data_IF_307549767594
#
_entry.id   IF_307549767594
#
_cell.length_a   1.000
_cell.length_b   1.000
_cell.length_c   1.000
_cell.angle_alpha   90.00
_cell.angle_beta   90.00
_cell.angle_gamma   90.00
#
_symmetry.space_group_name_H-M   'P 1'
#
loop_
_entity.id
_entity.type
_entity.pdbx_description
1 polymer ?
#
# COMPACT_ATOMS: atom_id res chain seq x y z
N UNK A 1 14.42 21.41 22.90
CA UNK A 1 14.57 21.92 21.81
C UNK A 1 14.44 20.45 20.37
N UNK A 2 15.58 20.11 20.51
CA UNK A 2 15.94 18.47 19.31
C UNK A 2 14.30 17.89 18.99
N UNK A 3 13.48 17.32 20.08
CA UNK A 3 12.60 17.02 20.23
C UNK A 3 11.01 17.53 19.36
N UNK A 4 11.33 18.89 19.86
CA UNK A 4 10.24 19.99 19.40
C UNK A 4 9.98 19.99 17.92
N UNK A 5 11.37 20.89 17.57
CA UNK A 5 11.82 20.96 15.68
C UNK A 5 11.02 19.67 15.14
N UNK A 6 11.90 18.56 15.68
CA UNK A 6 11.75 17.53 14.61
C UNK A 6 10.62 16.82 14.58
N UNK A 7 9.71 17.42 15.72
CA UNK A 7 8.29 16.26 15.76
C UNK A 7 7.56 17.73 14.90
N UNK A 8 7.38 18.88 14.53
CA UNK A 8 6.88 19.92 13.91
C UNK A 8 7.20 19.66 12.28
N UNK A 9 8.64 19.28 12.24
CA UNK A 9 8.66 18.69 10.45
C UNK A 9 8.36 16.69 10.43
N UNK A 10 7.91 16.24 11.16
CA UNK A 10 7.66 15.02 10.74
C UNK A 10 6.39 14.67 10.67
N UNK A 11 6.36 14.15 8.93
CA UNK A 11 5.24 14.09 7.88
C UNK A 11 5.09 12.61 8.65
N UNK A 12 3.49 11.96 8.16
CA UNK A 12 3.57 10.66 7.87
C UNK A 12 3.12 9.91 6.43
N UNK A 13 3.93 8.95 6.20
CA UNK A 13 3.17 8.40 4.58
C UNK A 13 3.21 6.89 4.79
N UNK A 14 1.78 6.27 4.39
CA UNK A 14 1.27 5.10 4.42
C UNK A 14 1.35 4.27 3.20
N UNK A 15 2.11 5.09 2.38
CA UNK A 15 2.16 5.06 0.79
C UNK A 15 3.46 3.62 0.56
N UNK A 16 2.74 2.30 0.24
CA UNK A 16 3.94 1.33 0.55
C UNK A 16 4.33 1.44 -0.83
N UNK A 17 4.58 2.12 -1.80
CA UNK A 17 5.24 2.36 -2.61
C UNK A 17 6.91 3.28 -2.34
N UNK A 18 6.16 4.20 -1.29
CA UNK A 18 7.15 4.97 -0.76
C UNK A 18 7.98 3.66 0.44
N UNK A 19 8.05 2.53 0.60
CA UNK A 19 8.48 1.85 1.41
C UNK A 19 9.25 1.02 0.62
N UNK A 20 9.07 0.46 -0.58
CA UNK A 20 10.62 -0.03 -1.22
C UNK A 20 11.20 1.36 -2.12
N UNK A 21 12.88 0.95 -1.64
CA UNK A 21 13.53 2.25 -2.46
C UNK A 21 13.98 1.17 -3.79
N UNK A 22 13.51 1.14 -4.98
CA UNK A 22 13.76 1.18 -6.39
C UNK A 22 15.13 2.05 -6.65
N UNK A 23 15.93 1.33 -6.84
CA UNK A 23 17.03 1.80 -7.46
C UNK A 23 16.96 2.91 -8.84
N UNK A 24 17.42 3.84 -9.03
CA UNK A 24 17.19 5.09 -9.97
C UNK A 24 16.57 4.36 -11.52
N UNK A 25 18.02 3.01 -11.85
CA UNK A 25 18.50 2.43 -12.89
C UNK A 25 17.18 1.66 -13.36
N UNK A 26 16.26 0.86 -12.52
CA UNK A 26 15.45 -0.05 -12.63
C UNK A 26 14.16 0.87 -12.69
N UNK A 27 13.94 1.91 -12.06
CA UNK A 27 12.89 2.74 -12.62
C UNK A 27 12.64 3.61 -13.94
N UNK A 28 13.80 3.50 -14.58
CA UNK A 28 13.77 4.52 -15.30
C UNK A 28 13.75 3.07 -16.74
N UNK A 29 14.20 1.57 -16.56
CA UNK A 29 13.87 0.54 -17.28
C UNK A 29 12.19 0.08 -17.38
N UNK A 30 12.12 0.58 -16.33
CA UNK A 30 10.04 0.21 -15.95
C UNK A 30 9.22 1.33 -17.19
N UNK A 31 10.12 2.38 -16.44
CA UNK A 31 9.52 3.47 -17.74
C UNK A 31 9.56 3.52 -18.81
N UNK A 32 11.04 3.20 -19.46
CA UNK A 32 11.09 2.34 -21.14
C UNK A 32 10.28 1.72 -21.23
N UNK A 33 10.02 0.00 -20.65
CA UNK A 33 9.39 -0.58 -20.73
C UNK A 33 7.49 -0.53 -21.08
N UNK A 34 7.41 0.72 -20.18
CA UNK A 34 6.22 0.95 -19.92
C UNK A 34 5.18 2.09 -21.22
N UNK A 35 6.51 2.60 -21.38
CA UNK A 35 6.46 3.37 -22.81
C UNK A 35 6.17 2.86 -24.16
N UNK A 36 7.36 1.92 -24.30
CA UNK A 36 7.48 0.84 -25.49
C UNK A 36 6.44 -0.19 -25.27
N UNK A 37 5.69 -0.82 -24.90
CA UNK A 37 5.06 -1.50 -24.56
C UNK A 37 3.44 -1.36 -24.30
N UNK A 38 3.05 0.04 -23.55
CA UNK A 38 1.94 0.65 -23.31
C UNK A 38 1.35 -0.38 -22.36
N UNK A 39 1.60 -0.83 -21.90
CA UNK A 39 1.47 -1.84 -20.75
C UNK A 39 2.04 -1.34 -19.01
N UNK A 40 1.20 -0.54 -18.78
CA UNK A 40 1.20 0.22 -17.38
C UNK A 40 1.14 -1.59 -16.37
N UNK A 41 1.97 -1.67 -15.94
CA UNK A 41 1.80 -2.67 -14.78
C UNK A 41 0.88 -2.48 -13.69
N UNK A 42 -0.40 -1.90 -13.74
CA UNK A 42 -1.09 -1.03 -12.76
C UNK A 42 -1.79 -2.03 -12.14
N UNK A 43 -1.56 -2.26 -10.39
CA UNK A 43 -2.28 -3.10 -10.29
C UNK A 43 -3.80 -2.61 -9.82
N UNK A 44 -4.56 -2.27 -10.97
CA UNK A 44 -5.64 -1.65 -10.93
C UNK A 44 -6.44 -2.46 -11.79
N UNK A 45 -7.69 -2.75 -11.62
CA UNK A 45 -8.56 -3.46 -12.81
C UNK A 45 -10.05 -3.87 -12.03
N UNK A 46 -10.84 -4.17 -12.99
CA UNK A 46 -11.99 -4.24 -12.93
C UNK A 46 -12.60 -5.78 -12.36
N UNK A 47 -12.89 -6.45 -11.82
CA UNK A 47 -13.60 -7.76 -11.67
C UNK A 47 -15.50 -7.74 -12.06
N UNK A 48 -15.42 -8.19 -13.27
CA UNK A 48 -16.75 -8.17 -14.00
C UNK A 48 -16.96 -10.22 -13.56
N UNK A 49 -18.18 -10.16 -12.77
CA UNK A 49 -18.40 -11.36 -12.62
C UNK A 49 -20.41 -11.65 -13.67
N UNK A 50 -20.53 -12.37 -13.94
CA UNK A 50 -21.45 -12.74 -14.26
C UNK A 50 -21.96 -14.98 -13.70
N UNK A 51 -23.12 -14.78 -13.60
CA UNK A 51 -23.82 -16.38 -13.65
C UNK A 51 -23.66 -17.37 -14.53
N UNK A 52 -23.57 -16.63 -15.88
CA UNK A 52 -22.77 -17.47 -16.81
C UNK A 52 -21.95 -16.53 -17.95
N UNK A 53 -20.72 -17.35 -18.33
CA UNK A 53 -20.07 -16.84 -19.34
C UNK A 53 -20.52 -15.18 -19.72
N UNK A 54 -21.90 -15.95 -21.21
CA UNK A 54 -22.17 -15.01 -21.72
C UNK A 54 -22.84 -13.72 -21.11
N UNK A 55 -23.40 -13.29 -19.46
CA UNK A 55 -23.40 -12.28 -18.81
C UNK A 55 -22.44 -11.27 -18.16
N UNK A 56 -21.37 -12.51 -18.16
CA UNK A 56 -20.02 -11.84 -18.23
C UNK A 56 -19.69 -10.89 -19.05
N UNK A 57 -20.10 -11.44 -20.40
CA UNK A 57 -19.85 -10.72 -21.52
C UNK A 57 -20.55 -9.34 -21.71
N UNK A 58 -21.92 -9.44 -21.57
CA UNK A 58 -22.77 -8.30 -21.74
C UNK A 58 -22.33 -7.22 -20.69
N UNK A 59 -21.96 -7.56 -19.34
CA UNK A 59 -21.58 -7.24 -18.20
C UNK A 59 -20.21 -6.08 -18.75
N UNK A 60 -19.25 -6.76 -19.65
CA UNK A 60 -17.93 -6.32 -20.25
C UNK A 60 -18.35 -5.84 -21.05
N UNK A 61 -19.74 -5.66 -21.94
CA UNK A 61 -19.60 -4.65 -22.69
C UNK A 61 -19.99 -3.45 -22.42
N UNK A 62 -21.21 -3.44 -21.46
CA UNK A 62 -21.67 -2.50 -20.90
C UNK A 62 -20.75 -1.48 -19.82
N UNK A 63 -19.66 -2.29 -19.59
CA UNK A 63 -18.33 -1.46 -18.78
C UNK A 63 -17.70 -0.98 -19.81
N UNK A 64 -17.14 -1.67 -21.10
CA UNK A 64 -16.59 -1.23 -21.84
C UNK A 64 -16.90 0.26 -22.86
N UNK A 65 -18.63 0.82 -22.68
CA UNK A 65 -19.16 1.86 -22.51
C UNK A 65 -18.02 2.78 -21.86
N UNK A 66 -18.53 2.71 -21.00
CA UNK A 66 -18.15 3.36 -19.76
C UNK A 66 -16.81 3.83 -19.88
N UNK A 67 -15.48 3.09 -20.20
CA UNK A 67 -14.68 3.07 -20.38
C UNK A 67 -13.85 4.22 -21.29
N UNK A 68 -15.18 3.13 -22.25
CA UNK A 68 -14.25 4.94 -23.87
C UNK A 68 -14.73 5.98 -23.77
N UNK A 69 -15.61 6.25 -22.43
CA UNK A 69 -15.89 7.77 -22.49
C UNK A 69 -15.03 8.09 -21.35
N UNK A 70 -14.64 7.47 -20.07
CA UNK A 70 -13.50 8.08 -19.22
C UNK A 70 -12.58 8.75 -20.00
N UNK A 71 -12.08 7.47 -21.05
CA UNK A 71 -11.13 8.10 -22.14
C UNK A 71 -10.91 9.24 -22.85
N UNK A 72 -12.02 9.16 -23.23
CA UNK A 72 -12.21 10.61 -24.35
C UNK A 72 -12.45 11.67 -23.20
N UNK A 73 -12.57 11.49 -21.94
CA UNK A 73 -12.34 13.21 -20.74
C UNK A 73 -10.59 12.52 -20.77
N UNK A 74 -10.15 11.91 -21.06
CA UNK A 74 -8.78 11.88 -20.26
C UNK A 74 -8.40 11.38 -18.88
N UNK A 75 -9.60 10.88 -18.78
CA UNK A 75 -9.30 10.32 -17.12
C UNK A 75 -8.80 9.01 -16.78
N UNK A 76 -8.32 8.12 -17.87
CA UNK A 76 -7.81 7.09 -18.14
C UNK A 76 -7.00 7.19 -19.44
N UNK A 77 -5.60 6.39 -19.48
CA UNK A 77 -5.19 5.88 -20.84
C UNK A 77 -5.80 5.12 -21.95
N UNK A 78 -6.35 3.95 -21.23
CA UNK A 78 -6.63 2.56 -21.42
C UNK A 78 -7.37 1.57 -20.68
N UNK A 79 -7.68 0.59 -21.36
CA UNK A 79 -8.66 -0.56 -20.01
C UNK A 79 -8.30 -1.85 -21.33
N UNK A 80 -7.65 -2.91 -20.70
CA UNK A 80 -7.54 -4.15 -21.50
C UNK A 80 -8.68 -5.18 -21.09
N UNK A 81 -9.75 -5.08 -22.44
CA UNK A 81 -10.84 -6.13 -22.80
C UNK A 81 -10.53 -6.91 -23.09
N UNK A 82 -11.10 -8.44 -22.86
CA UNK A 82 -10.71 -9.49 -23.71
C UNK A 82 -11.81 -8.96 -25.41
N UNK A 83 -11.26 -9.93 -26.48
CA UNK A 83 -11.61 -9.27 -27.66
C UNK A 83 -12.90 -10.04 -28.37
N UNK A 84 -13.55 -10.29 -26.88
CA UNK A 84 -14.66 -11.22 -27.09
C UNK A 84 -16.01 -10.85 -27.13
N UNK A 85 -16.64 -10.41 -27.47
CA UNK A 85 -18.07 -9.47 -27.44
C UNK A 85 -19.46 -10.62 -27.00
N UNK A 86 -20.36 -9.99 -26.56
CA UNK A 86 -21.28 -11.01 -25.98
C UNK A 86 -22.02 -11.13 -27.60
N UNK A 87 -23.33 -11.73 -27.16
CA UNK A 87 -23.98 -12.66 -28.79
C UNK A 87 -24.61 -11.93 -29.41
N UNK A 88 -25.21 -10.65 -28.14
CA UNK A 88 -26.20 -9.79 -28.59
C UNK A 88 -25.25 -8.75 -29.36
N UNK A 89 -23.56 -8.46 -28.77
CA UNK A 89 -23.07 -7.30 -29.23
C UNK A 89 -22.91 -7.78 -30.99
N UNK A 90 -22.60 -8.94 -30.40
CA UNK A 90 -21.58 -9.77 -32.24
C UNK A 90 -22.90 -9.64 -33.24
N UNK A 91 -23.95 -10.00 -32.83
CA UNK A 91 -25.40 -9.82 -33.78
C UNK A 91 -25.50 -8.65 -34.25
N UNK A 92 -25.54 -7.25 -33.47
CA UNK A 92 -25.32 -6.09 -33.82
C UNK A 92 -24.39 -5.54 -34.71
N UNK A 93 -23.00 -6.05 -34.56
CA UNK A 93 -21.94 -5.91 -35.11
C UNK A 93 -22.24 -6.54 -36.63
N UNK A 94 -22.55 -7.77 -36.25
CA UNK A 94 -22.78 -8.63 -37.80
C UNK A 94 -24.26 -7.79 -38.90
N UNK A 95 -25.02 -7.30 -37.86
CA UNK A 95 -25.65 -6.30 -38.89
C UNK A 95 -25.21 -4.99 -39.76
N UNK A 96 -24.49 -4.34 -38.68
CA UNK A 96 -23.83 -3.23 -39.36
C UNK A 96 -22.82 -3.53 -40.49
N UNK A 97 -21.97 -4.78 -39.82
CA UNK A 97 -20.89 -5.42 -41.54
C UNK A 97 -21.70 -5.45 -42.58
N UNK A 98 -23.12 -6.55 -42.36
CA UNK A 98 -23.80 -6.61 -43.20
C UNK A 98 -24.72 -5.69 -44.00
N UNK A 99 -24.73 -4.50 -43.48
CA UNK A 99 -25.52 -2.83 -44.00
C UNK A 99 -24.12 -2.35 -44.66
N UNK A 100 -23.01 -2.50 -44.26
CA UNK A 100 -21.81 -1.52 -45.28
C UNK A 100 -21.46 -2.41 -46.20
N UNK A 101 -21.22 -3.83 -45.92
CA UNK A 101 -20.66 -4.66 -46.98
C UNK A 101 -20.51 -4.43 -48.68
N UNK A 102 -22.04 -4.25 -49.17
CA UNK A 102 -21.79 -3.54 -50.45
C UNK A 102 -20.83 -2.38 -50.94
N UNK A 103 -20.82 -1.38 -49.66
CA UNK A 103 -20.36 -0.29 -50.32
C UNK A 103 -18.59 -0.82 -50.13
N UNK A 104 -18.40 -1.84 -49.17
CA UNK A 104 -16.66 -2.09 -48.90
C UNK A 104 -16.45 -3.00 -50.10
N UNK A 105 -17.67 -3.81 -50.87
CA UNK A 105 -17.14 -4.75 -51.69
C UNK A 105 -17.03 -3.94 -52.82
N UNK A 106 -18.13 -3.31 -53.29
CA UNK A 106 -18.24 -2.05 -54.51
C UNK A 106 -16.63 -1.32 -54.90
N UNK A 107 -15.70 -0.81 -53.47
CA UNK A 107 -14.85 -0.48 -53.36
C UNK A 107 -13.30 -1.14 -53.83
N UNK A 108 -13.75 -2.59 -53.27
CA UNK A 108 -13.05 -3.59 -53.15
C UNK A 108 -12.79 -4.32 -54.57
N UNK A 109 -13.68 -4.10 -55.89
CA UNK A 109 -14.00 -4.46 -57.17
C UNK A 109 -13.54 -3.44 -57.78
N UNK A 110 -13.23 -2.20 -57.56
CA UNK A 110 -12.63 -1.03 -58.34
C UNK A 110 -11.16 -1.45 -57.95
N UNK A 111 -10.53 -1.37 -57.01
CA UNK A 111 -8.80 -1.62 -57.12
C UNK A 111 -8.86 -3.25 -57.17
N UNK A 112 -9.50 -3.94 -58.35
CA UNK A 112 -9.40 -5.04 -58.39
C UNK A 112 -8.94 -6.19 -57.86
N UNK A 113 -9.61 -6.41 -56.52
CA UNK A 113 -10.15 -7.10 -55.39
C UNK A 113 -11.19 -8.03 -55.48
N UNK A 114 -11.30 -9.68 -56.11
CA UNK A 114 -12.40 -10.10 -56.19
C UNK A 114 -12.98 -10.70 -54.19
N UNK A 115 -13.94 -10.32 -53.83
CA UNK A 115 -14.31 -10.75 -52.62
C UNK A 115 -15.99 -11.12 -52.90
N UNK A 116 -16.07 -11.77 -51.99
CA UNK A 116 -17.90 -12.29 -51.54
C UNK A 116 -18.12 -11.97 -50.28
N UNK A 117 -19.94 -11.77 -50.25
CA UNK A 117 -19.97 -11.06 -48.93
C UNK A 117 -20.10 -12.81 -47.67
N UNK A 118 -19.75 -12.14 -46.52
CA UNK A 118 -20.10 -13.53 -45.74
C UNK A 118 -21.23 -13.36 -45.28
N UNK A 119 -21.97 -14.81 -45.99
CA UNK A 119 -23.40 -15.15 -46.01
C UNK A 119 -23.94 -15.80 -44.53
N UNK A 120 -22.91 -16.06 -43.31
CA UNK A 120 -23.68 -16.80 -42.40
C UNK A 120 -22.89 -15.84 -41.08
N UNK A 121 -23.97 -15.82 -40.14
CA UNK A 121 -23.53 -14.52 -38.99
C UNK A 121 -22.54 -15.80 -38.26
N UNK A 122 -21.25 -15.37 -38.15
CA UNK A 122 -19.95 -15.99 -37.48
C UNK A 122 -20.11 -15.74 -35.73
N UNK A 123 -21.56 -16.20 -35.19
CA UNK A 123 -21.10 -15.87 -33.67
C UNK A 123 -19.85 -16.81 -32.64
N UNK A 124 -19.41 -16.39 -32.34
CA UNK A 124 -18.19 -17.11 -31.39
C UNK A 124 -18.54 -17.16 -30.32
N UNK A 125 -19.12 -18.77 -29.57
CA UNK A 125 -19.25 -18.96 -28.33
C UNK A 125 -18.22 -18.86 -27.22
N UNK A 126 -18.13 -18.60 -25.70
CA UNK A 126 -17.11 -18.04 -25.27
C UNK A 126 -16.49 -19.08 -24.86
N UNK A 127 -17.12 -20.46 -24.70
CA UNK A 127 -16.23 -22.05 -24.84
C UNK A 127 -15.47 -22.98 -26.11
N UNK A 128 -16.07 -21.86 -26.79
CA UNK A 128 -14.99 -22.53 -28.27
C UNK A 128 -13.60 -21.52 -27.80
N UNK A 129 -13.83 -19.91 -28.01
CA UNK A 129 -12.95 -19.02 -28.10
C UNK A 129 -11.94 -18.90 -27.30
N UNK A 130 -12.26 -19.66 -25.52
CA UNK A 130 -11.43 -19.60 -24.83
C UNK A 130 -10.11 -20.81 -24.40
N UNK A 131 -10.24 -22.32 -25.48
CA UNK A 131 -9.98 -23.11 -25.66
C UNK A 131 -9.21 -22.59 -27.48
N UNK A 132 -9.11 -21.56 -27.99
CA UNK A 132 -8.24 -21.39 -29.01
C UNK A 132 -7.10 -20.91 -28.63
N UNK A 133 -6.31 -21.57 -29.67
CA UNK A 133 -4.51 -20.72 -29.38
C UNK A 133 -4.47 -19.38 -29.66
N UNK A 134 -5.44 -18.72 -30.28
CA UNK A 134 -5.57 -17.28 -30.43
C UNK A 134 -6.05 -16.65 -29.18
N UNK A 135 -6.53 -17.37 -28.16
CA UNK A 135 -7.02 -16.73 -27.08
C UNK A 135 -5.95 -16.80 -25.46
N UNK A 136 -5.12 -17.66 -25.99
CA UNK A 136 -4.42 -18.11 -24.77
C UNK A 136 -3.57 -16.96 -24.26
N UNK A 137 -3.29 -15.73 -24.84
CA UNK A 137 -3.07 -14.62 -24.08
C UNK A 137 -3.87 -13.81 -23.53
N UNK A 138 -5.13 -14.06 -23.52
CA UNK A 138 -6.47 -13.31 -22.62
C UNK A 138 -6.57 -14.89 -21.67
N UNK A 139 -6.47 -15.80 -21.57
CA UNK A 139 -6.83 -16.40 -20.61
C UNK A 139 -6.72 -16.19 -19.54
N UNK A 140 -5.27 -15.43 -18.87
CA UNK A 140 -5.10 -15.45 -17.91
C UNK A 140 -6.22 -13.94 -16.92
N UNK A 141 -6.86 -13.23 -18.25
CA UNK A 141 -7.80 -12.24 -17.72
C UNK A 141 -9.11 -12.88 -17.13
N UNK A 142 -9.29 -14.47 -17.52
CA UNK A 142 -10.43 -15.04 -17.35
C UNK A 142 -10.54 -15.73 -15.72
N UNK A 143 -11.24 -15.31 -14.75
CA UNK A 143 -11.09 -15.94 -12.89
C UNK A 143 -12.09 -16.85 -13.14
N UNK A 144 -12.00 -18.04 -12.77
CA UNK A 144 -13.20 -18.94 -13.02
C UNK A 144 -13.51 -19.42 -14.12
N UNK A 145 -14.47 -20.76 -14.03
CA UNK A 145 -15.54 -21.14 -15.55
C UNK A 145 -14.42 -21.33 -16.53
N UNK A 146 -13.42 -21.98 -16.01
CA UNK A 146 -12.49 -22.22 -17.18
C UNK A 146 -13.07 -23.22 -18.44
N UNK A 147 -14.47 -24.21 -18.24
CA UNK A 147 -14.78 -25.32 -19.37
C UNK A 147 -15.88 -24.04 -19.99
N UNK A 148 -16.02 -23.08 -19.70
CA UNK A 148 -17.23 -22.41 -20.29
C UNK A 148 -18.82 -22.55 -20.15
N UNK A 149 -18.64 -22.73 -18.38
CA UNK A 149 -20.06 -23.39 -18.28
C UNK A 149 -19.67 -23.18 -16.78
N UNK A 150 -20.94 -21.97 -16.38
CA UNK A 150 -21.07 -22.10 -14.64
C UNK A 150 -20.29 -20.40 -14.47
N UNK A 151 -20.58 -20.12 -13.19
CA UNK A 151 -19.96 -18.53 -13.05
C UNK A 151 -18.41 -18.37 -13.61
N UNK A 152 -18.48 -17.03 -14.11
CA UNK A 152 -17.42 -16.53 -14.92
C UNK A 152 -17.17 -15.45 -14.04
N UNK A 153 -15.70 -15.01 -13.98
CA UNK A 153 -15.40 -13.73 -13.76
C UNK A 153 -14.11 -12.86 -14.90
N UNK A 154 -14.42 -11.86 -15.21
CA UNK A 154 -13.53 -11.36 -15.96
C UNK A 154 -12.42 -10.19 -15.40
N UNK A 155 -11.51 -10.32 -15.81
CA UNK A 155 -10.35 -8.92 -15.16
C UNK A 155 -9.94 -8.14 -16.09
N UNK A 156 -10.13 -6.90 -15.66
CA UNK A 156 -10.11 -5.59 -17.04
C UNK A 156 -9.10 -4.67 -16.54
N UNK A 157 -8.10 -5.02 -16.24
CA UNK A 157 -6.84 -4.29 -16.08
C UNK A 157 -7.24 -2.24 -16.78
N UNK A 158 -6.99 -1.67 -15.88
CA UNK A 158 -7.31 0.05 -15.99
C UNK A 158 -5.51 0.34 -16.38
N UNK A 159 -5.36 1.39 -17.29
CA UNK A 159 -4.44 2.18 -16.96
C UNK A 159 -4.74 3.61 -16.97
N UNK A 160 -3.92 4.45 -16.45
CA UNK A 160 -4.58 6.09 -16.44
C UNK A 160 -3.57 6.52 -15.24
N UNK A 161 -4.14 7.98 -14.98
CA UNK A 161 -3.72 8.30 -13.73
C UNK A 161 -4.35 8.39 -12.09
N UNK A 162 -3.53 8.46 -11.32
CA UNK A 162 -4.10 7.97 -10.38
C UNK A 162 -4.71 9.46 -9.29
N UNK A 163 -5.46 10.22 -10.15
CA UNK A 163 -5.84 11.01 -9.64
C UNK A 163 -7.18 10.83 -8.62
N UNK A 164 -7.90 11.69 -7.77
CA UNK A 164 -8.82 11.23 -6.98
C UNK A 164 -10.53 11.53 -7.90
N UNK A 165 -10.22 12.68 -8.75
CA UNK A 165 -11.37 12.51 -9.89
C UNK A 165 -11.49 11.05 -10.54
N UNK A 166 -10.36 10.58 -11.26
CA UNK A 166 -10.31 9.36 -12.19
C UNK A 166 -10.80 7.86 -11.12
N UNK A 167 -10.14 8.14 -9.91
CA UNK A 167 -10.50 6.85 -9.23
C UNK A 167 -12.04 7.11 -9.01
N UNK A 168 -12.60 8.59 -8.32
CA UNK A 168 -14.07 8.56 -8.26
C UNK A 168 -14.72 8.16 -9.68
N UNK A 169 -14.22 8.60 -10.75
CA UNK A 169 -15.34 7.91 -11.61
C UNK A 169 -14.89 6.95 -12.55
N UNK A 170 -14.06 5.66 -11.84
CA UNK A 170 -13.77 4.06 -11.67
C UNK A 170 -14.88 3.81 -10.96
N UNK A 171 -14.78 4.03 -9.87
CA UNK A 171 -15.66 3.76 -8.70
C UNK A 171 -17.13 3.52 -8.87
N UNK A 172 -17.62 5.05 -9.64
CA UNK A 172 -18.80 5.25 -10.73
C UNK A 172 -18.99 4.06 -11.23
N UNK A 173 -18.06 4.09 -12.40
CA UNK A 173 -18.21 3.27 -13.44
C UNK A 173 -18.97 1.88 -12.57
N UNK A 174 -17.94 0.73 -11.67
CA UNK A 174 -18.11 0.22 -11.38
C UNK A 174 -19.33 -0.51 -10.70
N UNK A 175 -19.99 1.30 -10.40
CA UNK A 175 -21.37 0.53 -9.53
C UNK A 175 -22.27 0.78 -10.15
N UNK A 176 -22.30 1.14 -11.42
CA UNK A 176 -22.85 1.62 -12.73
C UNK A 176 -23.48 0.15 -13.46
N UNK A 177 -23.01 -0.88 -13.32
CA UNK A 177 -22.95 -2.19 -13.43
C UNK A 177 -22.71 -3.16 -13.11
N UNK A 178 -24.19 -4.01 -12.58
CA UNK A 178 -24.22 -4.91 -12.02
C UNK A 178 -22.98 -6.55 -11.40
N UNK A 179 -22.53 -6.73 -10.39
CA UNK A 179 -21.53 -7.88 -10.79
C UNK A 179 -19.99 -7.87 -10.94
N UNK A 180 -20.09 -5.89 -11.04
CA UNK A 180 -18.63 -5.42 -11.10
C UNK A 180 -18.25 -4.62 -9.72
N UNK A 181 -16.79 -5.00 -9.42
CA UNK A 181 -15.82 -4.61 -8.50
C UNK A 181 -14.88 -4.01 -9.20
N UNK A 182 -14.67 -2.75 -8.56
CA UNK A 182 -13.25 -2.14 -8.92
C UNK A 182 -12.29 -2.17 -7.58
N UNK A 183 -11.37 -2.65 -8.09
CA UNK A 183 -10.17 -3.05 -7.34
C UNK A 183 -8.36 -2.40 -7.46
N UNK A 184 -8.08 -1.53 -6.75
CA UNK A 184 -7.05 -0.70 -6.56
C UNK A 184 -6.48 -0.93 -5.52
N UNK A 185 -5.28 -2.55 -5.40
CA UNK A 185 -4.79 -3.18 -4.78
C UNK A 185 -3.40 -2.37 -3.56
N UNK A 186 -2.89 -0.93 -4.22
CA UNK A 186 -1.94 0.20 -3.70
C UNK A 186 -3.32 0.72 -2.70
N UNK A 187 -4.24 1.61 -3.26
CA UNK A 187 -5.01 1.95 -2.22
C UNK A 187 -5.64 1.09 -1.39
N UNK A 188 -6.49 -0.04 -1.46
CA UNK A 188 -6.38 -1.31 -0.05
C UNK A 188 -5.09 -1.54 0.51
N UNK A 189 -4.44 -1.40 0.00
CA UNK A 189 -2.51 -1.61 1.21
C UNK A 189 -2.83 -0.45 1.87
N UNK A 190 -2.79 0.57 0.91
CA UNK A 190 -2.73 2.41 1.79
C UNK A 190 -3.48 1.98 2.66
N UNK A 191 -4.79 1.69 2.70
CA UNK A 191 -5.89 2.10 3.56
C UNK A 191 -5.86 0.59 5.05
N UNK A 192 -5.11 -0.17 4.40
CA UNK A 192 -4.89 -1.42 5.83
C UNK A 192 -3.60 -0.70 6.56
N UNK A 193 -2.55 -0.45 6.17
CA UNK A 193 -1.83 0.27 6.50
C UNK A 193 -1.78 1.40 7.62
N UNK A 194 -2.89 2.92 6.86
CA UNK A 194 -3.48 3.64 7.45
C UNK A 194 -4.28 3.04 9.58
N UNK A 195 -4.80 2.24 8.84
CA UNK A 195 -5.72 1.33 10.11
C UNK A 195 -4.81 1.02 10.64
N UNK A 196 -3.64 0.03 10.37
CA UNK A 196 -2.35 -0.40 11.48
C UNK A 196 -1.72 0.51 12.46
N UNK A 197 -1.83 1.35 11.68
CA UNK A 197 -0.59 2.71 12.01
C UNK A 197 -1.57 3.28 13.07
N UNK A 198 -3.10 3.67 13.00
CA UNK A 198 -3.40 4.34 14.00
C UNK A 198 -3.97 2.92 15.05
N UNK A 199 -3.79 1.84 15.25
CA UNK A 199 -3.86 0.61 15.95
C UNK A 199 -3.34 0.94 16.70
N UNK A 200 -1.82 1.05 16.11
CA UNK A 200 -0.39 0.91 16.63
C UNK A 200 0.01 2.25 17.74
N UNK A 201 -0.34 3.54 17.20
CA UNK A 201 -0.41 4.52 17.87
C UNK A 201 -1.31 4.24 19.37
N UNK A 202 -2.71 4.16 18.98
CA UNK A 202 -3.19 3.90 20.17
C UNK A 202 -2.71 2.57 21.08
N UNK A 203 -2.12 1.90 20.81
CA UNK A 203 -1.80 0.71 21.57
C UNK A 203 -0.67 1.35 22.91
N UNK A 204 0.24 1.87 21.38
CA UNK A 204 1.39 2.57 22.16
C UNK A 204 1.14 4.06 23.36
N UNK A 205 -0.42 4.69 22.95
CA UNK A 205 -0.54 5.30 23.89
C UNK A 205 -1.39 5.29 25.24
N UNK A 206 -1.97 3.94 24.74
CA UNK A 206 -2.78 3.17 26.01
C UNK A 206 -1.45 2.43 26.71
N UNK A 207 -0.32 1.63 25.97
CA UNK A 207 0.63 1.11 26.76
C UNK A 207 1.10 2.17 27.97
N UNK A 208 1.79 3.43 27.46
CA UNK A 208 2.01 4.43 27.84
C UNK A 208 1.52 4.52 29.80
N UNK A 209 0.30 4.94 29.05
CA UNK A 209 -0.85 4.69 30.29
C UNK A 209 -1.16 3.77 31.43
N UNK A 210 -1.43 2.81 30.88
CA UNK A 210 -1.33 1.69 31.43
C UNK A 210 -0.34 1.69 32.44
N UNK A 211 0.95 1.64 32.21
CA UNK A 211 2.47 1.53 32.55
C UNK A 211 2.39 2.58 33.58
N UNK A 212 2.18 3.49 33.00
CA UNK A 212 2.17 4.82 34.48
C UNK A 212 1.28 4.83 35.36
N UNK A 213 -0.40 4.26 35.30
CA UNK A 213 -0.92 3.87 36.19
C UNK A 213 -0.76 3.09 36.84
N UNK A 214 -0.28 2.04 36.34
CA UNK A 214 0.65 1.13 37.56
C UNK A 214 1.54 1.24 38.33
N UNK A 215 2.84 2.14 38.13
CA UNK A 215 3.77 2.73 38.65
C UNK A 215 3.25 4.03 39.95
N UNK A 216 2.31 4.54 39.31
CA UNK A 216 1.38 5.60 40.09
C UNK A 216 1.04 5.05 41.66
N UNK A 217 0.01 4.16 41.27
CA UNK A 217 -0.21 3.23 42.23
C UNK A 217 0.54 2.37 43.13
N UNK A 218 1.54 1.93 42.67
CA UNK A 218 2.61 1.03 43.54
C UNK A 218 3.80 2.33 44.46
N UNK A 219 4.07 2.95 43.58
CA UNK A 219 5.28 3.66 44.01
C UNK A 219 4.88 5.10 44.19
N UNK A 220 3.75 5.88 44.14
CA UNK A 220 3.49 7.07 43.73
C UNK A 220 3.53 7.64 42.54
N UNK A 221 2.73 8.72 42.03
CA UNK A 221 3.09 9.55 41.17
C UNK A 221 4.34 10.37 40.38
N UNK A 222 5.11 11.05 41.43
CA UNK A 222 6.39 11.23 41.18
C UNK A 222 7.49 10.48 40.91
N UNK A 223 7.47 8.96 41.77
CA UNK A 223 8.09 8.01 41.06
C UNK A 223 7.75 7.44 39.17
N UNK A 224 6.37 7.74 39.37
CA UNK A 224 5.82 7.01 38.15
C UNK A 224 6.18 8.13 36.83
N UNK A 225 6.54 8.90 37.44
CA UNK A 225 6.65 10.51 36.15
C UNK A 225 7.95 10.50 36.23
N UNK A 226 9.25 9.93 37.53
CA UNK A 226 10.40 9.50 36.57
C UNK A 226 10.66 8.77 35.89
N UNK A 227 10.12 7.78 35.70
CA UNK A 227 9.73 6.41 35.12
C UNK A 227 9.47 6.33 33.23
N UNK A 228 8.47 7.55 33.44
CA UNK A 228 7.55 7.55 32.14
C UNK A 228 8.01 8.61 31.64
N UNK A 229 8.51 9.96 31.90
CA UNK A 229 9.25 10.70 31.37
C UNK A 229 10.47 10.83 30.45
N UNK A 230 11.65 10.05 30.96
CA UNK A 230 12.31 9.29 29.84
C UNK A 230 12.08 8.25 28.45
N UNK A 231 10.81 7.56 29.16
CA UNK A 231 10.14 6.97 28.14
C UNK A 231 9.61 7.34 26.89
N UNK A 232 8.72 9.02 27.61
CA UNK A 232 8.31 10.17 26.32
C UNK A 232 9.23 10.28 25.62
N UNK A 233 10.33 11.00 26.47
CA UNK A 233 11.54 11.88 25.62
C UNK A 233 11.77 11.04 24.60
N UNK A 234 12.20 9.62 24.95
CA UNK A 234 12.69 8.76 23.81
C UNK A 234 12.29 8.63 22.66
N UNK A 235 10.55 8.14 22.78
CA UNK A 235 9.74 8.24 21.62
C UNK A 235 9.28 9.39 20.85
N UNK A 236 9.45 10.17 21.56
CA UNK A 236 9.44 11.60 21.25
C UNK A 236 10.99 12.23 20.45
N UNK A 237 11.94 11.93 20.45
CA UNK A 237 13.22 11.80 19.60
C UNK A 237 13.25 10.82 18.65
N UNK A 238 13.16 9.53 19.07
CA UNK A 238 12.81 8.85 17.81
C UNK A 238 12.34 9.44 16.94
N UNK A 239 10.78 10.02 16.80
CA UNK A 239 9.91 10.57 16.10
C UNK A 239 10.72 11.44 15.07
N UNK A 240 11.10 12.74 16.24
CA UNK A 240 11.60 13.82 15.62
C UNK A 240 13.49 13.35 15.01
N UNK A 241 13.62 12.73 15.51
CA UNK A 241 15.18 12.43 14.25
C UNK A 241 14.31 12.09 12.73
N UNK A 242 13.37 11.21 12.26
CA UNK A 242 13.08 11.16 11.08
C UNK A 242 12.29 13.16 10.81
N UNK A 243 11.95 13.52 11.21
CA UNK A 243 11.46 14.74 11.14
C UNK A 243 12.52 15.61 10.40
N UNK A 244 13.95 15.33 11.57
CA UNK A 244 15.24 16.13 11.03
C UNK A 244 15.99 15.37 9.91
N UNK A 245 15.84 14.51 9.46
CA UNK A 245 16.23 14.25 8.55
C UNK A 245 15.22 13.74 7.10
N UNK A 246 14.20 14.94 7.21
CA UNK A 246 13.02 15.07 6.13
C UNK A 246 12.53 13.69 5.83
N UNK A 247 12.39 12.55 6.35
CA UNK A 247 11.72 11.16 6.08
C UNK A 247 10.55 10.95 6.95
N UNK A 248 9.53 10.46 6.58
CA UNK A 248 8.12 10.58 6.95
C UNK A 248 8.08 9.13 7.86
N UNK A 249 7.05 9.54 8.61
CA UNK A 249 6.52 8.37 9.64
C UNK A 249 6.38 7.24 9.05
N UNK A 250 6.60 5.77 9.21
CA UNK A 250 5.73 5.04 8.35
C UNK A 250 5.35 3.87 9.37
N UNK A 251 4.61 2.87 9.14
CA UNK A 251 4.36 1.71 10.48
C UNK A 251 5.42 1.06 10.69
N UNK A 252 6.72 0.92 9.98
CA UNK A 252 8.00 0.19 10.57
C UNK A 252 9.09 1.25 11.59
N UNK A 253 8.79 2.76 11.40
CA UNK A 253 8.88 3.77 12.28
C UNK A 253 8.23 3.39 13.84
N UNK A 254 6.76 2.86 13.68
CA UNK A 254 5.95 3.09 14.57
C UNK A 254 6.34 1.44 15.39
N UNK A 255 6.68 0.37 14.86
CA UNK A 255 7.17 -0.87 15.20
C UNK A 255 8.45 -0.70 15.93
N UNK A 256 9.41 0.33 15.58
CA UNK A 256 10.58 0.76 16.37
C UNK A 256 10.19 1.42 17.71
N UNK A 257 9.12 2.58 17.59
CA UNK A 257 8.77 2.91 18.79
C UNK A 257 8.32 2.16 19.93
N UNK A 258 7.39 0.95 19.54
CA UNK A 258 7.39 0.24 20.61
C UNK A 258 8.55 -0.38 21.40
N UNK A 259 9.56 -1.15 20.47
CA UNK A 259 10.48 -1.26 21.08
C UNK A 259 11.23 -0.45 21.84
N UNK A 260 11.42 0.67 21.08
CA UNK A 260 11.89 2.07 22.19
C UNK A 260 11.45 2.46 23.61
N UNK A 261 10.34 2.19 23.42
CA UNK A 261 9.01 2.27 24.67
C UNK A 261 9.54 0.82 25.55
N UNK A 262 9.36 -0.27 25.14
CA UNK A 262 10.15 -1.42 26.26
C UNK A 262 11.14 -0.91 26.65
N UNK A 263 12.46 -0.77 25.82
CA UNK A 263 13.92 -0.93 25.99
C UNK A 263 14.18 0.47 27.76
N UNK A 264 13.19 1.56 26.94
CA UNK A 264 13.50 2.94 28.00
C UNK A 264 12.86 2.56 28.98
N UNK A 265 11.60 2.30 29.36
CA UNK A 265 10.91 1.20 30.57
C UNK A 265 11.72 0.49 30.90
N UNK A 266 12.30 -0.75 30.60
CA UNK A 266 13.42 -1.25 31.34
C UNK A 266 14.72 -0.20 31.83
N UNK A 267 15.53 0.56 30.90
CA UNK A 267 16.51 1.35 31.88
C UNK A 267 15.87 2.27 32.70
N UNK A 268 14.89 2.96 32.99
CA UNK A 268 14.35 3.67 33.98
C UNK A 268 14.13 2.38 35.34
N UNK A 269 13.21 1.65 34.94
CA UNK A 269 13.56 0.56 36.04
C UNK A 269 14.91 0.11 36.21
N UNK A 270 15.78 -0.17 36.22
CA UNK A 270 17.25 -0.75 36.05
C UNK A 270 17.60 0.48 37.61
N UNK A 271 17.34 1.98 36.43
CA UNK A 271 18.09 2.77 37.67
C UNK A 271 17.27 3.30 38.87
N UNK A 272 15.80 2.92 38.70
CA UNK A 272 14.82 3.07 39.70
C UNK A 272 15.38 1.89 41.30
N UNK A 273 15.37 0.85 40.59
CA UNK A 273 15.40 -0.41 41.52
C UNK A 273 17.26 -0.54 42.07
N UNK A 274 18.23 -0.50 41.62
CA UNK A 274 19.53 -0.75 41.92
C UNK A 274 20.16 0.47 41.96
N UNK A 275 19.76 1.97 42.77
CA UNK A 275 20.65 3.17 42.96
C UNK A 275 21.68 2.70 44.12
N UNK A 276 21.92 2.05 44.87
CA UNK A 276 23.01 1.72 45.54
C UNK A 276 23.87 1.07 44.98
N UNK A 277 23.75 0.37 43.93
CA UNK A 277 25.02 0.08 42.45
C UNK A 277 25.20 0.58 41.09
N UNK A 278 23.85 2.03 41.25
CA UNK A 278 24.57 3.13 40.54
C UNK A 278 25.53 2.77 39.53
N UNK A 279 27.00 3.05 39.66
CA UNK A 279 28.25 2.73 39.09
C UNK A 279 27.89 1.04 38.16
N UNK A 280 27.79 0.12 38.82
CA UNK A 280 27.43 -0.93 37.77
C UNK A 280 26.20 -1.43 37.00
N UNK A 281 24.97 -0.25 37.49
CA UNK A 281 23.72 -0.53 37.09
C UNK A 281 24.06 0.29 35.29
N UNK A 282 24.85 1.47 35.95
CA UNK A 282 25.40 2.56 34.26
C UNK A 282 25.80 1.61 33.73
N UNK A 283 26.50 0.64 33.84
CA UNK A 283 27.88 -0.02 32.78
C UNK A 283 26.87 -1.25 32.39
N UNK A 284 26.18 -1.94 32.65
CA UNK A 284 25.45 -2.78 32.44
C UNK A 284 24.12 -1.96 31.08
N UNK A 285 23.69 -1.52 31.69
CA UNK A 285 22.82 -0.12 30.63
C UNK A 285 23.22 0.21 29.46
N UNK A 286 24.94 0.71 29.71
CA UNK A 286 25.39 1.36 28.85
C UNK A 286 26.17 0.39 28.19
N UNK A 287 25.88 -1.04 28.35
CA UNK A 287 26.28 -2.11 27.70
C UNK A 287 25.51 -2.40 26.54
N UNK A 288 24.41 -2.74 27.25
CA UNK A 288 22.92 -2.96 26.62
C UNK A 288 22.58 -2.60 25.58
N UNK A 289 22.60 -0.56 25.56
CA UNK A 289 22.64 0.12 24.96
C UNK A 289 23.75 -0.03 23.45
N UNK A 290 24.65 -0.05 23.75
CA UNK A 290 25.78 0.13 22.74
C UNK A 290 25.49 -1.38 21.90
N UNK A 291 25.20 -2.47 22.26
CA UNK A 291 25.04 -4.13 21.83
C UNK A 291 24.07 -3.83 20.73
N UNK A 292 22.22 -3.20 21.15
CA UNK A 292 21.61 -2.76 20.68
C UNK A 292 21.76 -1.87 19.63
N UNK A 293 22.41 -0.68 19.81
CA UNK A 293 22.79 0.07 18.62
C UNK A 293 23.97 -0.84 17.44
N UNK A 294 24.71 -1.60 17.67
CA UNK A 294 25.53 -1.91 16.94
C UNK A 294 24.58 -3.27 16.09
N UNK A 295 23.94 -3.68 16.78
CA UNK A 295 23.06 -5.16 16.03
C UNK A 295 21.69 -4.44 15.54
N UNK A 296 20.53 -3.39 16.11
CA UNK A 296 19.66 -2.35 15.27
C UNK A 296 19.78 -1.16 14.67
N UNK A 297 20.77 -0.80 15.73
CA UNK A 297 21.27 0.37 14.89
C UNK A 297 21.42 0.53 13.42
N UNK A 298 22.84 -0.55 13.10
CA UNK A 298 23.20 -0.36 11.72
C UNK A 298 22.09 -0.63 10.76
N UNK A 299 21.31 -1.03 11.07
CA UNK A 299 20.09 -0.65 9.87
C UNK A 299 19.78 0.53 9.02
N UNK A 300 20.00 1.51 9.91
CA UNK A 300 19.95 2.55 9.35
C UNK A 300 20.18 2.86 7.93
N UNK A 301 22.14 2.66 7.54
CA UNK A 301 22.79 1.78 6.75
C UNK A 301 21.76 1.13 5.25
N UNK A 302 20.64 0.76 5.59
CA UNK A 302 19.78 -0.13 4.77
C UNK A 302 19.53 0.58 3.53
N UNK A 303 19.43 -0.25 2.13
CA UNK A 303 19.26 0.69 1.14
C UNK A 303 17.58 0.74 0.75
N UNK A 304 16.85 0.36 1.98
CA UNK A 304 15.40 0.15 1.72
C UNK A 304 14.85 1.01 2.88
N UNK A 305 14.25 2.10 2.36
CA UNK A 305 13.84 3.23 3.35
C UNK A 305 12.70 2.71 4.20
N UNK A 306 11.99 1.99 4.16
CA UNK A 306 11.28 1.02 5.54
C UNK A 306 12.05 0.69 6.84
N UNK A 307 13.24 -0.51 6.49
CA UNK A 307 14.46 -0.92 7.23
C UNK A 307 14.97 0.54 8.16
N UNK A 308 15.68 1.63 7.02
CA UNK A 308 16.26 2.70 7.47
C UNK A 308 15.66 3.25 8.29
N UNK A 309 14.08 4.07 8.15
CA UNK A 309 13.99 4.46 8.97
C UNK A 309 13.58 3.78 10.38
N UNK A 310 13.27 2.63 10.20
CA UNK A 310 12.74 1.79 11.68
C UNK A 310 14.64 1.77 12.04
N UNK A 311 15.71 2.04 11.91
CA UNK A 311 16.79 2.05 12.61
C UNK A 311 17.17 3.13 13.06
N UNK A 312 16.67 3.86 12.12
CA UNK A 312 17.20 5.49 12.58
C UNK A 312 16.26 5.83 13.86
N UNK A 313 15.00 5.33 14.20
CA UNK A 313 13.91 5.39 15.15
C UNK A 313 14.45 4.86 16.49
N UNK A 314 14.77 3.64 16.23
CA UNK A 314 15.49 3.03 16.90
C UNK A 314 16.55 3.48 17.73
N UNK A 315 17.95 3.57 17.15
CA UNK A 315 18.96 4.34 17.87
C UNK A 315 18.96 5.30 18.22
N UNK A 316 18.06 6.72 17.54
CA UNK A 316 17.65 8.01 18.27
C UNK A 316 17.08 7.71 19.45
N UNK A 317 15.90 6.79 19.40
CA UNK A 317 14.94 6.73 21.01
C UNK A 317 15.98 5.37 22.11
N UNK A 318 16.76 4.65 21.23
CA UNK A 318 17.67 3.96 22.55
C UNK A 318 18.60 4.46 23.34
N UNK A 319 19.52 5.53 22.41
CA UNK A 319 20.02 6.32 22.71
C UNK A 319 19.41 7.43 23.76
N UNK A 320 18.48 8.14 23.38
CA UNK A 320 17.91 8.85 24.81
C UNK A 320 17.12 8.23 25.55
N UNK A 321 16.54 7.25 25.68
CA UNK A 321 16.69 6.26 26.82
C UNK A 321 17.39 6.47 27.89
N UNK A 322 18.99 5.98 27.35
CA UNK A 322 19.68 5.93 28.08
C UNK A 322 20.40 6.96 28.99
N UNK A 323 20.46 8.05 27.85
CA UNK A 323 20.58 9.85 28.40
C UNK A 323 19.52 10.16 29.17
N UNK A 324 18.31 9.77 28.98
CA UNK A 324 17.37 9.84 29.66
C UNK A 324 17.20 9.46 31.64
N UNK A 325 17.48 8.38 31.24
CA UNK A 325 16.89 7.24 32.46
C UNK A 325 17.74 7.50 34.06
N UNK A 326 18.78 7.92 33.83
CA UNK A 326 19.22 8.25 34.76
C UNK A 326 18.52 9.51 35.69
N UNK A 327 17.40 10.61 34.90
CA UNK A 327 17.11 11.38 35.53
C UNK A 327 16.19 10.81 36.87
N UNK A 328 15.70 9.39 37.02
CA UNK A 328 14.75 8.92 38.17
C UNK A 328 16.14 9.38 39.16
N UNK A 329 16.98 9.05 38.86
CA UNK A 329 18.32 8.90 40.40
C UNK A 329 18.03 10.25 41.31
N UNK A 330 17.66 11.14 40.39
CA UNK A 330 17.67 12.78 40.76
C UNK A 330 16.27 12.96 41.69
N UNK A 331 15.32 12.51 41.06
CA UNK A 331 13.99 12.55 42.07
C UNK A 331 13.66 12.20 43.09
N UNK A 332 14.67 10.91 43.56
CA UNK A 332 14.39 10.31 44.51
C UNK A 332 15.59 11.05 45.97
N UNK A 333 16.82 11.41 45.28
CA UNK A 333 17.35 12.16 46.26
C UNK A 333 16.95 13.28 47.02
N UNK A 334 15.82 14.28 46.29
CA UNK A 334 15.15 15.17 47.17
C UNK A 334 14.49 14.67 47.98
N UNK A 335 13.91 13.71 48.20
CA UNK A 335 13.15 13.05 48.93
C UNK A 335 13.56 12.46 50.44
N UNK A 336 14.97 11.68 50.20
CA UNK A 336 15.64 11.48 51.30
C UNK A 336 16.66 12.71 52.02
N UNK A 337 16.51 13.84 51.69
CA UNK A 337 16.58 15.19 51.98
C UNK A 337 15.71 16.58 52.96
N UNK A 338 14.21 16.12 52.99
CA UNK A 338 13.63 16.23 53.79
C UNK A 338 12.99 15.47 54.67
#
# INVERSE_FOLDING_TARGET
MFAAGGLMLAGTNDDIGALQTVPSHLKADEDLIRTLTGNDMTQRWFVVTGSSPEEALQRKDALGEKLAALKEEGLITGATLIPLNSRATQQSDWELIKKASPAVLAKLRESGIAAKPESENPTLPFAVWIRDSVSSNWGRLVLGGGGGVGETSLMIPVQGDRSAKADAALQKAASSVPGTVWVDRRADLNHLFSGVRTMIEALLAASLALIFAIYAWRYGLKRAAGIIVPCILSVACGIASLGWAGLPVNIFSLFALVLVLGIGIDYSLFFGNFQKEADSTLFAVFTAMVTTMISLGILVFSGTAAISNFGLVLAAGVFTAFLASPLILRLDRKEESV
#
